data_IF_427370565300
#
_entry.id   IF_427370565300
#
_cell.length_a   1.000
_cell.length_b   1.000
_cell.length_c   1.000
_cell.angle_alpha   90.00
_cell.angle_beta   90.00
_cell.angle_gamma   90.00
#
_symmetry.space_group_name_H-M   'P 1'
#
loop_
_entity.id
_entity.type
_entity.pdbx_description
1 polymer ?
#
# COMPACT_ATOMS: atom_id res chain seq x y z
N UNK A 1 8.39 2.19 -1.04
CA UNK A 1 7.44 1.31 -1.90
C UNK A 1 6.50 1.21 -1.20
N UNK A 2 4.83 0.95 -1.83
CA UNK A 2 4.07 0.83 -1.08
C UNK A 2 3.34 -0.61 -1.46
N UNK A 3 4.02 -1.53 -1.81
CA UNK A 3 3.57 -3.12 -1.60
C UNK A 3 4.50 -3.75 -2.68
N UNK A 4 4.71 -5.12 -2.57
CA UNK A 4 5.10 -5.95 -3.37
C UNK A 4 4.49 -7.18 -3.34
N UNK A 5 4.83 -7.98 -4.78
CA UNK A 5 4.31 -9.41 -4.30
C UNK A 5 5.47 -10.65 -5.07
N UNK A 6 5.92 -11.40 -4.28
CA UNK A 6 6.87 -12.48 -5.15
C UNK A 6 6.05 -13.76 -5.47
N UNK A 7 6.75 -13.85 -6.96
CA UNK A 7 5.87 -14.67 -7.91
C UNK A 7 7.12 -16.32 -8.09
N UNK A 8 6.50 -17.11 -8.08
CA UNK A 8 7.36 -18.16 -8.61
C UNK A 8 6.59 -18.52 -9.90
N UNK A 9 7.59 -18.75 -11.29
CA UNK A 9 6.99 -18.79 -12.88
C UNK A 9 7.75 -20.25 -13.43
N UNK A 10 6.91 -20.79 -13.67
CA UNK A 10 7.67 -21.67 -14.71
C UNK A 10 8.06 -21.09 -15.99
N UNK A 11 9.10 -21.80 -16.82
CA UNK A 11 9.31 -21.61 -17.91
C UNK A 11 8.15 -21.30 -19.23
N UNK A 12 7.86 -19.64 -19.65
CA UNK A 12 6.61 -19.47 -20.21
C UNK A 12 5.67 -19.23 -19.48
N UNK A 13 5.43 -19.26 -18.50
CA UNK A 13 4.50 -18.81 -17.55
C UNK A 13 4.31 -17.25 -17.38
N UNK A 14 3.08 -17.03 -17.00
CA UNK A 14 2.25 -15.40 -16.75
C UNK A 14 1.24 -15.82 -15.84
N UNK A 15 1.33 -14.48 -14.80
CA UNK A 15 0.34 -14.89 -13.78
C UNK A 15 -0.04 -12.97 -13.64
N UNK A 16 -1.36 -13.41 -13.79
CA UNK A 16 -1.78 -11.77 -13.22
C UNK A 16 -1.41 -11.65 -11.63
N UNK A 17 -1.05 -10.09 -11.30
CA UNK A 17 -1.17 -10.09 -9.79
C UNK A 17 -2.09 -9.09 -9.23
N UNK A 18 -2.22 -9.05 -8.25
CA UNK A 18 -3.15 -7.43 -7.76
C UNK A 18 -2.16 -7.33 -6.39
N UNK A 19 -2.09 -6.01 -6.39
CA UNK A 19 -1.58 -5.36 -5.13
C UNK A 19 -2.63 -4.60 -4.75
N UNK A 20 -2.89 -4.49 -3.55
CA UNK A 20 -4.35 -3.68 -3.04
C UNK A 20 -3.94 -2.04 -2.33
N UNK A 21 -4.37 -0.87 -2.87
CA UNK A 21 -3.34 0.21 -2.02
C UNK A 21 -5.11 0.60 -1.63
N UNK A 22 -4.81 1.34 -0.77
CA UNK A 22 -5.75 1.82 0.30
C UNK A 22 -5.15 3.43 0.51
N UNK A 23 -6.27 4.28 1.28
CA UNK A 23 -5.96 5.06 1.45
C UNK A 23 -4.62 6.03 2.73
N UNK A 24 -4.23 4.70 3.34
CA UNK A 24 -2.63 4.65 3.76
C UNK A 24 -1.61 4.38 3.18
N UNK A 25 -1.51 4.13 1.94
CA UNK A 25 -0.55 3.69 0.82
C UNK A 25 -0.25 5.51 0.33
N UNK A 26 -1.62 6.45 0.18
CA UNK A 26 -1.07 7.58 0.01
C UNK A 26 -0.80 8.59 0.91
N UNK A 27 -0.76 8.08 2.31
CA UNK A 27 -1.14 8.48 3.39
C UNK A 27 0.56 9.65 3.70
N UNK A 28 0.51 10.16 4.04
CA UNK A 28 2.28 10.95 5.24
C UNK A 28 1.74 11.25 6.53
N UNK A 29 2.71 10.78 7.53
CA UNK A 29 2.82 11.57 8.92
C UNK A 29 2.34 12.85 9.31
N UNK A 30 1.70 13.59 10.10
CA UNK A 30 1.66 15.08 10.30
C UNK A 30 1.72 14.71 11.50
N UNK A 31 3.05 15.37 12.70
CA UNK A 31 3.19 15.57 13.68
C UNK A 31 2.05 16.30 14.30
N UNK A 32 1.72 17.45 13.92
CA UNK A 32 0.94 18.54 14.25
C UNK A 32 -0.47 17.94 14.84
N UNK A 33 -1.05 16.91 14.00
CA UNK A 33 -2.39 16.30 13.94
C UNK A 33 -2.03 15.04 14.74
N UNK A 34 -0.71 14.47 15.12
CA UNK A 34 -0.58 13.17 15.58
C UNK A 34 -1.31 11.89 14.16
N UNK A 35 -1.51 12.11 13.35
CA UNK A 35 -2.25 11.08 12.56
C UNK A 35 -2.00 10.84 11.11
N UNK A 36 -2.64 10.54 10.25
CA UNK A 36 -1.84 9.80 8.96
C UNK A 36 -2.84 10.21 8.23
N UNK A 37 -2.08 11.54 7.16
CA UNK A 37 -3.12 12.56 6.50
C UNK A 37 -2.96 12.49 4.84
N UNK A 38 -4.11 12.10 4.01
CA UNK A 38 -3.78 11.85 2.55
C UNK A 38 -4.12 13.72 2.30
N UNK A 39 -3.17 14.24 1.36
CA UNK A 39 -4.00 15.20 0.67
C UNK A 39 -4.64 14.96 -0.97
N UNK A 40 -5.47 16.24 -1.09
CA UNK A 40 -6.00 15.79 -2.19
C UNK A 40 -4.85 16.34 -3.25
N UNK A 41 -5.38 15.21 -4.59
CA UNK A 41 -4.43 15.43 -5.61
C UNK A 41 -3.73 14.66 -6.43
N UNK A 42 -2.86 14.57 -7.40
CA UNK A 42 -2.43 13.46 -8.17
C UNK A 42 -1.48 13.05 -7.31
N UNK A 43 -1.22 11.43 -7.57
CA UNK A 43 -0.60 10.43 -7.15
C UNK A 43 -0.14 9.41 -7.87
N UNK A 44 1.44 9.54 -8.86
CA UNK A 44 1.82 8.54 -9.74
C UNK A 44 2.33 7.11 -9.52
N UNK A 45 1.37 6.28 -9.87
CA UNK A 45 1.71 5.07 -9.05
C UNK A 45 2.44 4.11 -10.03
N UNK A 46 4.01 3.61 -9.52
CA UNK A 46 4.53 3.36 -10.40
C UNK A 46 4.69 2.00 -10.13
N UNK A 47 5.43 0.87 -11.11
CA UNK A 47 5.55 -0.90 -11.35
C UNK A 47 6.26 -1.00 -12.01
N UNK A 48 7.42 -2.04 -11.37
CA UNK A 48 8.94 -2.45 -11.36
C UNK A 48 9.42 -3.58 -11.32
N UNK A 49 10.41 -3.73 -11.94
CA UNK A 49 10.93 -5.18 -10.90
C UNK A 49 12.04 -4.43 -9.64
N UNK A 50 12.36 -3.37 -9.79
CA UNK A 50 13.34 -2.54 -8.73
C UNK A 50 12.77 -1.02 -8.73
N UNK A 51 13.51 -0.22 -8.15
CA UNK A 51 12.86 1.25 -7.86
C UNK A 51 13.66 2.54 -9.01
N UNK A 52 14.39 1.53 -9.92
CA UNK A 52 14.87 2.57 -10.93
C UNK A 52 14.14 2.09 -12.23
N UNK A 53 14.13 0.42 -12.82
CA UNK A 53 13.15 -0.06 -13.66
C UNK A 53 11.65 -0.05 -13.76
N UNK A 54 11.39 1.11 -14.19
CA UNK A 54 9.29 1.10 -13.72
C UNK A 54 9.08 1.55 -14.85
N UNK A 55 8.24 -0.11 -15.15
CA UNK A 55 7.59 0.05 -16.93
C UNK A 55 6.63 0.14 -16.96
N UNK A 56 6.06 0.10 -15.99
CA UNK A 56 4.55 0.55 -16.11
C UNK A 56 4.23 1.77 -14.89
N UNK A 57 3.92 2.87 -15.34
CA UNK A 57 2.75 4.06 -14.79
C UNK A 57 1.26 4.10 -14.76
N UNK A 58 0.68 4.48 -13.77
CA UNK A 58 -0.56 5.34 -13.65
C UNK A 58 -1.18 6.39 -12.95
N UNK A 59 -1.59 7.23 -13.10
CA UNK A 59 -1.97 8.35 -12.03
C UNK A 59 -3.59 7.92 -11.42
N UNK A 60 -3.85 8.11 -9.91
CA UNK A 60 -4.48 8.16 -9.63
C UNK A 60 -4.85 9.66 -9.17
N UNK A 61 -6.33 10.05 -8.47
CA UNK A 61 -6.65 11.16 -7.72
C UNK A 61 -6.79 11.03 -6.72
N UNK A 62 -6.99 11.87 -5.37
CA UNK A 62 -7.50 11.79 -4.03
C UNK A 62 -8.73 13.24 -4.65
N UNK A 63 -9.53 13.17 -4.32
CA UNK A 63 -10.18 13.94 -4.46
C UNK A 63 -10.43 15.14 -3.11
N UNK A 64 -10.39 14.38 -2.24
CA UNK A 64 -10.73 15.07 -1.25
C UNK A 64 -9.38 14.59 -0.04
N UNK A 65 -8.65 15.64 1.19
CA UNK A 65 -8.28 15.53 2.32
C UNK A 65 -9.09 14.13 3.07
N UNK A 66 -8.18 12.89 3.74
CA UNK A 66 -8.56 12.22 4.11
C UNK A 66 -7.24 12.36 5.71
N UNK A 67 -8.14 12.20 6.91
CA UNK A 67 -7.11 11.99 8.01
C UNK A 67 -7.77 10.42 9.02
N UNK A 68 -6.74 9.48 8.57
CA UNK A 68 -6.11 8.45 8.99
C UNK A 68 -6.01 8.50 11.07
N UNK A 69 -6.02 7.13 11.34
CA UNK A 69 -5.84 7.68 12.52
C UNK A 69 -4.42 7.04 12.56
N UNK A 70 -3.15 6.75 13.83
CA UNK A 70 -2.39 5.88 13.78
C UNK A 70 -2.71 4.36 14.13
N UNK A 71 -3.98 4.23 13.89
CA UNK A 71 -4.32 2.40 13.99
C UNK A 71 -4.34 1.93 12.63
N UNK A 72 -4.53 2.72 11.39
CA UNK A 72 -5.13 2.25 10.44
C UNK A 72 -3.61 2.32 9.77
N UNK A 73 -2.88 0.93 9.89
CA UNK A 73 -1.80 0.36 8.90
C UNK A 73 -2.02 0.53 8.05
N UNK A 74 -1.34 0.09 6.85
CA UNK A 74 -1.28 -0.18 5.38
C UNK A 74 -1.81 -1.99 5.47
N UNK A 75 -3.56 -2.08 5.42
CA UNK A 75 -4.19 -3.24 5.39
C UNK A 75 -3.29 -4.24 4.12
N UNK A 76 -2.66 -5.25 4.37
CA UNK A 76 -2.36 -6.63 3.68
C UNK A 76 -3.29 -6.42 2.85
N UNK A 77 -3.27 -7.55 1.69
CA UNK A 77 -3.50 -8.03 0.70
C UNK A 77 -5.16 -8.96 1.46
N UNK A 78 -6.38 -8.87 1.60
CA UNK A 78 -7.35 -9.42 2.17
C UNK A 78 -6.91 -10.75 2.67
N UNK A 79 -6.72 -11.70 1.88
CA UNK A 79 -6.08 -12.89 2.85
C UNK A 79 -5.28 -12.96 3.26
N UNK A 80 -3.75 -12.46 3.40
CA UNK A 80 -2.85 -11.69 4.59
C UNK A 80 -3.12 -11.35 5.62
N UNK A 81 -4.24 -10.45 5.54
CA UNK A 81 -5.12 -9.62 6.87
C UNK A 81 -5.11 -10.90 7.99
N UNK A 82 -5.56 -11.73 7.86
CA UNK A 82 -5.74 -12.84 8.87
C UNK A 82 -4.67 -13.32 9.33
N UNK A 83 -3.51 -13.68 8.89
CA UNK A 83 -2.31 -14.54 9.14
C UNK A 83 -1.43 -13.79 9.72
N UNK A 84 -1.81 -12.26 9.77
CA UNK A 84 -0.92 -11.37 10.64
C UNK A 84 -1.90 -10.28 12.08
N UNK A 85 -2.99 -10.74 12.26
CA UNK A 85 -3.08 -10.37 13.41
C UNK A 85 -2.40 -11.13 14.74
N UNK A 86 -1.91 -9.98 15.41
CA UNK A 86 -1.64 -10.85 16.81
C UNK A 86 -2.61 -10.44 17.66
N UNK A 87 -3.01 -11.38 18.87
CA UNK A 87 -4.11 -11.15 20.29
C UNK A 87 -3.44 -9.80 20.72
N UNK A 88 -4.14 -8.86 21.27
CA UNK A 88 -3.93 -7.95 21.77
C UNK A 88 -2.76 -8.10 23.18
N UNK A 89 -3.19 -9.47 23.90
CA UNK A 89 -2.36 -9.77 24.95
C UNK A 89 -1.03 -10.37 24.84
N UNK A 90 -0.63 -10.41 23.53
CA UNK A 90 0.61 -10.69 23.02
C UNK A 90 1.71 -9.43 22.01
N UNK A 91 0.93 -8.33 22.33
CA UNK A 91 1.54 -7.03 21.95
C UNK A 91 2.10 -6.30 22.91
N UNK A 92 3.08 -6.15 22.76
CA UNK A 92 3.90 -5.32 24.00
C UNK A 92 3.16 -3.84 24.47
#
# INVERSE_FOLDING_TARGET
>A
MKGFTKVYLKPGESKTVTIALDSRSFAYYSPDSVSWNVDPGKFKVLVGKDSENLALDRTVVALYPEQLTTRDSNPLPVPLRKAVQVKAEQAY
#
